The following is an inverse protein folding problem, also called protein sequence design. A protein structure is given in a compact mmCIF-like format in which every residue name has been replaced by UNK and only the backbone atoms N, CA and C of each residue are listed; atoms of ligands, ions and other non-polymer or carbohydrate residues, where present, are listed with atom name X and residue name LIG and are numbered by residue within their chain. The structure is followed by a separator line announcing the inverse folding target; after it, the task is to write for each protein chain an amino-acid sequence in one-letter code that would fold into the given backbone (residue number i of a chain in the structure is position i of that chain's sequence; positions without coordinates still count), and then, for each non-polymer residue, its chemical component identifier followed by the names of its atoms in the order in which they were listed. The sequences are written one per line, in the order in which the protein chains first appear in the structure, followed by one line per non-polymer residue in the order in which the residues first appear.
data_IF_026426034879
#
_entry.id   IF_026426034879
#
_cell.length_a   1.000
_cell.length_b   1.000
_cell.length_c   1.000
_cell.angle_alpha   90.00
_cell.angle_beta   90.00
_cell.angle_gamma   90.00
#
_symmetry.space_group_name_H-M   'P 1'
#
loop_
_entity.id
_entity.type
_entity.pdbx_description
1 polymer ?
#
# COMPACT_ATOMS: atom_id res chain seq x y z
N UNK A 1 3.28 10.96 19.02
CA UNK A 1 4.32 10.46 18.86
C UNK A 1 4.41 9.95 16.77
N UNK A 2 4.48 10.88 16.45
CA UNK A 2 4.60 10.95 14.84
C UNK A 2 5.92 11.23 14.41
N UNK A 3 6.53 10.00 13.70
CA UNK A 3 8.19 9.89 13.35
C UNK A 3 8.41 9.06 12.53
N UNK A 4 9.29 9.62 11.39
CA UNK A 4 9.54 10.84 10.69
C UNK A 4 9.08 11.12 9.48
N UNK A 5 8.39 11.52 8.66
CA UNK A 5 8.04 11.76 7.53
C UNK A 5 9.36 12.72 7.22
N UNK A 6 9.72 12.40 5.86
CA UNK A 6 10.93 12.51 5.33
C UNK A 6 10.43 13.40 4.34
N UNK A 7 11.10 14.92 3.91
CA UNK A 7 10.15 15.97 3.16
C UNK A 7 10.65 15.80 1.69
N UNK A 8 9.17 15.77 1.60
CA UNK A 8 9.28 15.20 -0.15
C UNK A 8 8.13 15.11 -1.16
N UNK A 9 7.19 15.19 -0.50
CA UNK A 9 6.03 14.66 -1.50
C UNK A 9 5.48 13.18 -2.00
N UNK A 10 3.63 13.40 -2.22
CA UNK A 10 3.12 11.82 -2.10
C UNK A 10 3.79 10.86 -2.81
N UNK A 11 4.24 9.83 -1.90
CA UNK A 11 4.33 8.49 -1.68
C UNK A 11 3.33 7.54 -1.04
N UNK A 12 2.63 7.24 -1.46
CA UNK A 12 1.60 6.29 -0.08
C UNK A 12 2.06 5.03 0.32
N UNK A 13 2.98 5.49 1.79
CA UNK A 13 3.63 4.08 2.14
C UNK A 13 2.94 3.23 2.58
N UNK A 14 3.39 1.89 1.86
CA UNK A 14 3.34 0.42 2.59
C UNK A 14 3.76 0.34 3.53
N UNK A 15 2.78 -0.18 4.77
CA UNK A 15 3.34 -1.00 5.69
C UNK A 15 2.85 -1.90 6.37
N UNK A 16 3.65 -2.54 7.34
CA UNK A 16 3.53 -3.92 7.35
C UNK A 16 2.49 -4.43 8.65
N UNK A 17 1.32 -4.50 8.41
CA UNK A 17 -0.08 -4.60 10.06
C UNK A 17 0.54 -3.20 10.65
N UNK A 18 0.10 -3.99 12.24
CA UNK A 18 0.39 -3.01 12.81
C UNK A 18 1.49 -2.17 13.45
N UNK A 19 2.78 -3.16 12.55
CA UNK A 19 4.04 -3.17 13.07
C UNK A 19 4.70 -1.82 12.65
N UNK A 20 4.16 -0.66 11.75
CA UNK A 20 4.94 0.48 11.62
C UNK A 20 5.97 0.37 10.66
N UNK A 21 6.36 -1.13 10.15
CA UNK A 21 7.33 -0.40 9.42
C UNK A 21 7.00 -0.59 7.74
N UNK A 22 7.79 0.00 7.55
CA UNK A 22 7.79 0.73 5.89
C UNK A 22 8.08 -0.29 5.22
N UNK A 23 7.30 -1.15 4.23
CA UNK A 23 7.91 -2.13 3.13
C UNK A 23 7.79 -1.86 1.93
N UNK A 24 7.20 -0.76 1.79
CA UNK A 24 7.10 -0.36 0.04
C UNK A 24 6.31 1.05 -0.13
N UNK A 25 5.77 1.07 -1.08
CA UNK A 25 5.76 2.40 -1.84
C UNK A 25 4.43 1.90 -3.01
N UNK A 26 3.06 2.51 -2.95
CA UNK A 26 2.32 2.49 -4.12
C UNK A 26 2.78 3.52 -5.36
N UNK A 27 3.04 3.16 -6.39
CA UNK A 27 3.74 3.90 -7.42
C UNK A 27 2.24 4.45 -8.43
N UNK A 28 0.74 3.44 -8.60
CA UNK A 28 0.00 3.97 -9.17
C UNK A 28 -1.14 2.71 -8.78
N UNK A 29 -2.47 4.10 -8.97
CA UNK A 29 -3.58 3.69 -7.92
C UNK A 29 -4.78 3.80 -9.07
N UNK A 30 -6.13 3.91 -9.19
CA UNK A 30 -6.84 3.63 -9.64
C UNK A 30 -8.38 2.80 -9.03
N UNK A 31 -9.62 3.48 -9.01
CA UNK A 31 -10.90 2.76 -8.93
C UNK A 31 -10.84 1.38 -10.75
N UNK A 32 -10.97 0.64 -10.39
CA UNK A 32 -10.96 -0.89 -10.96
C UNK A 32 -12.66 -0.97 -11.09
N UNK A 33 -13.60 -0.99 -11.97
CA UNK A 33 -14.83 -0.54 -12.39
C UNK A 33 -15.28 -2.86 -12.34
N UNK A 34 -14.12 -3.25 -13.16
CA UNK A 34 -14.32 -4.64 -12.67
C UNK A 34 -13.77 -5.65 -11.87
N UNK A 35 -13.58 -4.80 -10.89
CA UNK A 35 -13.24 -5.16 -9.46
C UNK A 35 -14.41 -4.57 -8.27
N UNK A 36 -15.53 -4.23 -9.35
CA UNK A 36 -16.52 -3.54 -8.16
C UNK A 36 -16.48 -2.42 -7.48
N UNK A 37 -15.58 -1.41 -8.80
CA UNK A 37 -15.76 -0.11 -8.09
C UNK A 37 -14.65 0.12 -7.00
N UNK A 38 -13.53 -1.13 -6.27
CA UNK A 38 -13.07 -1.24 -5.49
C UNK A 38 -11.10 -0.10 -6.01
N UNK A 39 -10.94 0.24 -5.34
CA UNK A 39 -9.36 0.87 -5.02
C UNK A 39 -8.56 0.06 -5.58
N UNK A 40 -7.48 -0.12 -6.49
CA UNK A 40 -5.99 -1.30 -6.94
C UNK A 40 -5.40 -0.64 -6.90
N UNK A 41 -4.35 -1.03 -7.07
CA UNK A 41 -2.39 -0.02 -7.25
C UNK A 41 -1.99 -0.76 -7.40
N UNK A 42 -0.33 -0.63 -8.23
CA UNK A 42 0.23 -1.26 -7.98
C UNK A 42 1.74 -0.68 -6.96
N UNK A 43 2.42 -1.69 -6.00
CA UNK A 43 3.12 -0.91 -5.46
C UNK A 43 4.50 -1.63 -5.33
N UNK A 44 5.89 -0.68 -4.93
CA UNK A 44 6.63 -1.49 -5.65
C UNK A 44 6.98 -1.81 -3.83
N UNK A 45 7.67 -3.29 -3.21
CA UNK A 45 7.35 -3.78 -2.34
C UNK A 45 9.14 -4.20 -1.79
N UNK A 46 9.30 -4.00 -0.63
CA UNK A 46 10.44 -4.93 -0.17
C UNK A 46 10.92 -6.19 -0.59
N UNK A 47 11.84 -6.96 -1.15
CA UNK A 47 12.18 -8.56 -1.06
C UNK A 47 11.96 -9.46 -0.16
N UNK A 48 10.70 -10.17 -0.29
CA UNK A 48 10.54 -11.17 0.17
C UNK A 48 9.11 -10.81 1.19
N UNK A 49 8.58 -9.44 0.99
CA UNK A 49 7.34 -9.11 1.65
C UNK A 49 6.32 -8.59 0.31
N UNK A 50 6.55 -9.12 -0.33
CA UNK A 50 5.30 -9.27 -1.95
C UNK A 50 4.60 -10.73 -1.74
N UNK A 51 4.63 -11.27 -0.84
CA UNK A 51 3.60 -12.50 -0.62
C UNK A 51 1.82 -12.23 -1.23
N UNK A 52 1.20 -12.35 -2.05
CA UNK A 52 0.03 -12.46 -2.04
C UNK A 52 -1.04 -12.44 -1.08
N UNK A 53 -2.11 -11.85 -0.89
CA UNK A 53 -2.94 -12.03 0.96
C UNK A 53 -2.08 -11.43 2.03
N UNK A 54 -0.66 -11.00 1.87
CA UNK A 54 -0.08 -10.19 2.83
C UNK A 54 -1.47 -8.99 3.19
N UNK A 55 -1.92 -8.73 4.36
CA UNK A 55 -2.34 -7.30 5.16
C UNK A 55 -1.33 -6.09 5.28
N UNK A 56 -1.50 -5.42 4.73
CA UNK A 56 -0.72 -3.77 4.58
C UNK A 56 -1.58 -3.12 4.93
N UNK A 57 -1.18 -1.74 5.62
CA UNK A 57 -1.58 -0.96 5.47
C UNK A 57 -0.93 0.53 4.66
N UNK A 58 -2.34 0.95 4.10
CA UNK A 58 -1.66 2.08 3.27
C UNK A 58 -2.27 3.33 4.04
N UNK A 59 -1.64 4.79 3.20
CA UNK A 59 -2.56 6.15 3.76
C UNK A 59 -3.21 6.36 2.41
N UNK A 60 -4.38 6.61 2.76
CA UNK A 60 -5.21 6.98 1.96
C UNK A 60 -6.16 8.47 2.70
N UNK A 61 -6.35 9.47 2.07
CA UNK A 61 -7.60 10.39 2.87
C UNK A 61 -6.79 10.32 4.38
N UNK A 62 -6.24 10.50 4.24
CA UNK A 62 -5.50 11.00 6.04
C UNK A 62 -5.75 9.63 6.61
N UNK A 63 -5.82 8.65 6.24
CA UNK A 63 -6.31 7.59 6.88
C UNK A 63 -5.52 6.27 6.68
N UNK A 64 -5.03 5.56 7.65
CA UNK A 64 -4.46 3.54 7.46
C UNK A 64 -5.59 3.02 7.13
N UNK A 65 -5.99 2.77 5.95
CA UNK A 65 -6.12 1.81 5.13
C UNK A 65 -6.02 0.49 5.43
N UNK A 66 -6.85 -0.86 5.55
CA UNK A 66 -6.22 -2.33 5.25
C UNK A 66 -6.65 -2.39 4.12
N UNK A 67 -5.12 -2.84 3.10
CA UNK A 67 -5.56 -3.36 2.05
C UNK A 67 -4.68 -4.72 1.80
N UNK A 68 -4.87 -5.16 0.85
CA UNK A 68 -4.52 -7.25 0.96
C UNK A 68 -3.75 -7.18 -0.55
N UNK A 69 -2.36 -7.76 -0.51
CA UNK A 69 -1.79 -8.10 -1.84
C UNK A 69 -2.30 -9.09 -2.64
N UNK A 70 -2.15 -8.34 -3.60
CA UNK A 70 -2.69 -9.58 -4.89
C UNK A 70 -1.78 -10.08 -6.16
N UNK A 71 -2.35 -11.43 -6.62
CA UNK A 71 -0.72 -11.55 -7.44
C UNK A 71 -1.04 -10.22 -8.89
N UNK A 72 -0.08 -10.07 -9.86
CA UNK A 72 -0.40 -9.74 -11.11
C UNK A 72 -0.89 -10.67 -12.35
N UNK A 73 -1.75 -10.06 -12.58
CA UNK A 73 -2.40 -10.76 -14.41
C UNK A 73 -0.97 -10.79 -14.99
N UNK A 74 -0.68 -12.39 -15.55
CA UNK A 74 0.45 -12.34 -16.50
C UNK A 74 -0.39 -12.42 -17.83
#
# INVERSE_FOLDING_TARGET
PVSPGAPGAPVSTVTLGSSGDVIGAVTSSTVSPMLGGIAAGLAMMRYGKHQPGTKVLVPAEGQWVAANLGSLPT
#
